data_IF_305720636690
#
_entry.id   IF_305720636690
#
_cell.length_a   1.000
_cell.length_b   1.000
_cell.length_c   1.000
_cell.angle_alpha   90.00
_cell.angle_beta   90.00
_cell.angle_gamma   90.00
#
_symmetry.space_group_name_H-M   'P 1'
#
loop_
_entity.id
_entity.type
_entity.pdbx_description
1 polymer ?
#
# COMPACT_ATOMS: atom_id res chain seq x y z
N UNK A 1 -29.13 3.20 6.01
CA UNK A 1 -27.92 3.51 5.29
C UNK A 1 -27.48 1.88 5.59
N UNK A 2 -27.26 0.95 4.68
CA UNK A 2 -26.66 -0.49 4.59
C UNK A 2 -25.04 -0.24 4.18
N UNK A 3 -24.43 -0.16 5.30
CA UNK A 3 -22.73 -0.53 5.25
C UNK A 3 -22.54 -1.45 3.81
N UNK A 4 -22.53 -1.44 3.26
CA UNK A 4 -22.13 -2.22 2.01
C UNK A 4 -20.99 -2.26 1.93
N UNK A 5 -20.04 -3.14 3.05
CA UNK A 5 -18.83 -3.28 3.76
C UNK A 5 -18.30 -4.54 3.15
N UNK A 6 -17.28 -5.10 2.00
CA UNK A 6 -17.14 -6.33 1.93
C UNK A 6 -17.18 -7.14 2.84
N UNK A 7 -17.63 -8.59 2.59
CA UNK A 7 -17.05 -9.67 3.69
C UNK A 7 -15.80 -9.61 3.78
N UNK A 8 -15.10 -10.39 5.05
CA UNK A 8 -13.56 -10.78 4.93
C UNK A 8 -13.39 -11.48 3.93
N UNK A 9 -14.57 -12.51 3.65
CA UNK A 9 -14.33 -13.04 2.64
C UNK A 9 -14.61 -12.84 1.53
N UNK A 10 -15.03 -12.20 0.92
CA UNK A 10 -15.01 -11.15 -0.61
C UNK A 10 -13.58 -10.04 -0.70
N UNK A 11 -13.35 -9.95 0.56
CA UNK A 11 -11.68 -9.29 0.70
C UNK A 11 -10.50 -10.18 0.93
N UNK A 12 -10.87 -11.15 1.15
CA UNK A 12 -9.97 -12.46 0.58
C UNK A 12 -9.72 -13.03 -0.67
N UNK A 13 -10.81 -13.26 -1.11
CA UNK A 13 -11.14 -13.42 -2.35
C UNK A 13 -10.49 -12.35 -3.22
N UNK A 14 -11.09 -10.89 -3.76
CA UNK A 14 -10.67 -10.32 -4.20
C UNK A 14 -8.97 -9.67 -4.17
N UNK A 15 -8.21 -10.24 -2.48
CA UNK A 15 -6.64 -10.26 -2.38
C UNK A 15 -6.54 -11.78 -3.23
N UNK A 16 -6.83 -12.79 -3.42
CA UNK A 16 -6.28 -13.97 -3.74
C UNK A 16 -6.41 -13.86 -5.65
N UNK A 17 -7.19 -13.09 -6.13
CA UNK A 17 -7.71 -12.67 -7.65
C UNK A 17 -6.07 -11.79 -7.48
N UNK A 18 -5.92 -10.73 -6.78
CA UNK A 18 -5.34 -9.90 -7.50
C UNK A 18 -3.59 -10.52 -7.24
N UNK A 19 -3.20 -11.02 -6.08
CA UNK A 19 -2.13 -11.33 -6.15
C UNK A 19 -1.40 -12.88 -6.13
N UNK A 20 -2.77 -14.07 -7.01
CA UNK A 20 -2.00 -14.53 -7.57
C UNK A 20 -2.95 -15.28 -8.82
N UNK A 21 -3.65 -14.53 -8.96
CA UNK A 21 -4.37 -14.47 -10.76
C UNK A 21 -5.78 -15.48 -10.09
N UNK A 22 -6.39 -15.45 -8.94
CA UNK A 22 -7.68 -16.60 -8.73
C UNK A 22 -7.37 -17.90 -9.00
N UNK A 23 -5.77 -18.24 -8.70
CA UNK A 23 -5.64 -19.87 -8.07
C UNK A 23 -4.58 -19.68 -7.47
N UNK A 24 -4.36 -20.27 -6.19
CA UNK A 24 -3.51 -20.59 -5.25
C UNK A 24 -1.90 -21.02 -5.47
N UNK A 25 -2.04 -21.47 -6.52
CA UNK A 25 -0.72 -22.23 -7.37
C UNK A 25 0.17 -23.09 -6.15
N UNK A 26 -0.63 -23.69 -5.87
CA UNK A 26 -0.05 -25.21 -4.59
C UNK A 26 0.04 -24.29 -3.67
N UNK A 27 -0.33 -23.32 -3.16
CA UNK A 27 -0.40 -22.91 -1.76
C UNK A 27 -1.43 -23.11 -1.54
N UNK A 28 -1.45 -23.66 0.31
CA UNK A 28 -2.46 -24.62 0.97
C UNK A 28 -3.57 -23.03 1.24
N UNK A 29 -4.74 -23.27 1.43
CA UNK A 29 -5.55 -22.81 2.06
C UNK A 29 -4.88 -21.50 3.35
N UNK A 30 -4.54 -22.09 4.26
CA UNK A 30 -3.53 -21.78 5.61
C UNK A 30 -2.60 -20.28 5.26
N UNK A 31 -1.94 -20.93 4.12
CA UNK A 31 -0.77 -20.10 4.14
C UNK A 31 -1.04 -18.84 3.72
N UNK A 32 -2.48 -18.79 2.46
CA UNK A 32 -2.98 -18.04 1.90
C UNK A 32 -4.04 -16.64 2.73
N UNK A 33 -4.18 -17.44 3.88
CA UNK A 33 -5.21 -16.93 4.85
C UNK A 33 -4.24 -16.03 5.67
N UNK A 34 -2.58 -16.65 6.01
CA UNK A 34 -1.35 -15.84 6.65
C UNK A 34 -1.35 -14.92 6.13
N UNK A 35 -1.13 -15.20 4.44
CA UNK A 35 -0.26 -14.08 4.02
C UNK A 35 -1.43 -12.55 3.44
N UNK A 36 -2.92 -13.25 3.56
CA UNK A 36 -3.90 -12.22 3.53
C UNK A 36 -3.80 -11.58 4.95
N UNK A 37 -3.83 -12.18 5.90
CA UNK A 37 -3.61 -11.55 7.81
C UNK A 37 -2.65 -10.55 7.44
N UNK A 38 -0.99 -11.00 6.92
CA UNK A 38 -0.32 -9.77 6.86
C UNK A 38 -0.37 -8.69 5.97
N UNK A 39 -1.01 -8.63 4.67
CA UNK A 39 -1.37 -7.79 4.18
C UNK A 39 -2.12 -6.81 4.29
N UNK A 40 -3.61 -7.17 5.33
CA UNK A 40 -4.57 -6.54 6.01
C UNK A 40 -3.54 -5.43 7.00
N UNK A 41 -2.45 -5.62 7.64
CA UNK A 41 -2.06 -5.68 8.96
C UNK A 41 -1.28 -4.24 7.54
N UNK A 42 -0.37 -4.51 6.95
CA UNK A 42 0.16 -3.69 6.11
C UNK A 42 -0.45 -2.17 5.83
N UNK A 43 -1.35 -2.91 5.03
CA UNK A 43 -2.28 -1.97 4.21
C UNK A 43 -2.93 -1.23 5.58
N UNK A 44 -3.66 -1.50 6.59
CA UNK A 44 -3.85 -1.37 8.00
C UNK A 44 -2.41 0.27 8.25
N UNK A 45 -1.31 0.08 8.57
CA UNK A 45 -0.28 0.82 8.95
C UNK A 45 0.31 1.84 7.68
N UNK A 46 0.13 1.38 6.39
CA UNK A 46 0.35 2.50 5.58
C UNK A 46 -0.78 3.79 5.38
N UNK A 47 -2.09 3.29 5.49
CA UNK A 47 -3.40 3.81 6.04
C UNK A 47 -2.93 4.81 6.94
N UNK A 48 -2.79 3.85 8.03
CA UNK A 48 -1.88 5.17 9.23
C UNK A 48 -0.81 6.36 9.06
N UNK A 49 -0.38 5.61 8.06
CA UNK A 49 1.11 6.46 8.06
C UNK A 49 0.45 7.74 7.31
N UNK A 50 -0.47 7.82 5.60
CA UNK A 50 -0.63 8.49 5.21
C UNK A 50 -1.92 9.41 5.36
N UNK A 51 -2.95 9.50 6.23
CA UNK A 51 -3.83 9.74 7.17
C UNK A 51 -3.32 11.47 7.18
N UNK A 52 -2.37 11.67 7.91
CA UNK A 52 -1.88 12.81 8.30
C UNK A 52 -1.41 13.46 6.86
N UNK A 53 -1.24 12.92 6.47
CA UNK A 53 -0.84 14.03 4.69
C UNK A 53 -1.94 13.89 4.20
N UNK A 54 -3.21 12.87 4.03
CA UNK A 54 -4.49 13.13 3.71
C UNK A 54 -5.29 14.27 4.59
N UNK A 55 -5.24 14.10 5.42
CA UNK A 55 -5.98 15.23 6.49
C UNK A 55 -4.94 16.68 6.34
N UNK A 56 -3.53 16.80 5.83
CA UNK A 56 -2.78 18.30 5.64
C UNK A 56 -3.51 18.27 4.20
N UNK A 57 -4.14 17.83 2.87
CA UNK A 57 -4.21 18.12 2.04
C UNK A 57 -5.72 18.08 1.80
N UNK A 58 -6.61 18.21 2.70
CA UNK A 58 -8.19 18.44 3.10
C UNK A 58 -8.07 19.48 3.19
N UNK A 59 -7.16 19.76 4.17
CA UNK A 59 -7.15 21.45 4.83
C UNK A 59 -6.33 22.36 3.98
N UNK A 60 -5.71 21.90 2.78
CA UNK A 60 -5.67 22.77 1.96
C UNK A 60 -4.30 23.08 2.23
N UNK A 61 -3.57 22.72 3.32
CA UNK A 61 -2.56 22.93 3.88
C UNK A 61 -1.20 21.96 3.16
N UNK A 62 -1.51 21.11 2.10
CA UNK A 62 -0.66 19.90 1.42
C UNK A 62 0.38 21.17 0.67
N UNK A 63 1.85 20.39 1.29
CA UNK A 63 3.29 21.85 0.31
C UNK A 63 2.48 21.30 -1.00
N UNK A 64 2.75 22.49 -1.85
CA UNK A 64 3.18 21.89 -3.46
C UNK A 64 4.39 21.18 -3.39
N UNK A 65 4.39 20.14 -4.63
CA UNK A 65 5.82 19.30 -4.66
C UNK A 65 6.52 20.07 -5.53
N UNK A 66 7.83 20.28 -4.92
CA UNK A 66 8.66 21.03 -5.81
C UNK A 66 9.74 19.78 -6.31
N UNK A 67 9.19 19.71 -7.32
CA UNK A 67 9.84 18.47 -8.24
C UNK A 67 10.99 18.52 -8.90
N UNK A 68 11.79 20.15 -8.59
CA UNK A 68 13.40 19.97 -9.06
C UNK A 68 14.16 19.50 -7.81
N UNK A 69 13.61 19.82 -6.58
CA UNK A 69 14.24 19.83 -5.34
C UNK A 69 13.85 17.97 -5.50
N UNK A 70 12.74 17.78 -5.43
CA UNK A 70 12.77 16.29 -5.89
C UNK A 70 13.81 15.45 -6.67
N UNK A 71 13.88 16.07 -7.67
CA UNK A 71 14.70 15.28 -8.87
C UNK A 71 16.29 15.46 -8.20
N UNK A 72 16.76 16.39 -7.95
CA UNK A 72 18.28 16.70 -7.03
C UNK A 72 18.45 16.43 -6.28
N UNK A 73 17.45 15.25 -4.97
CA UNK A 73 17.66 14.40 -3.93
C UNK A 73 17.67 12.83 -4.40
N UNK A 74 17.15 12.42 -6.38
CA UNK A 74 17.10 11.27 -6.55
C UNK A 74 18.53 11.27 -7.39
N UNK A 75 18.69 12.61 -7.83
CA UNK A 75 20.11 12.19 -8.64
C UNK A 75 21.37 11.93 -7.69
N UNK A 76 21.23 12.69 -6.35
CA UNK A 76 22.01 12.19 -4.80
C UNK A 76 22.24 10.87 -4.71
N UNK A 77 21.09 10.23 -4.45
CA UNK A 77 21.11 8.78 -4.49
C UNK A 77 21.81 8.08 -4.79
N UNK A 78 21.56 8.42 -6.60
CA UNK A 78 21.98 7.70 -7.02
C UNK A 78 23.67 7.58 -7.40
N UNK A 79 24.31 9.23 -6.98
CA UNK A 79 25.49 9.63 -6.94
C UNK A 79 25.75 8.50 -6.00
N UNK A 80 25.47 8.60 -4.78
CA UNK A 80 26.15 7.88 -3.54
C UNK A 80 26.20 6.54 -3.80
N UNK A 81 24.90 5.86 -4.90
CA UNK A 81 24.65 4.30 -4.89
C UNK A 81 25.73 3.86 -6.06
N UNK A 82 26.55 4.74 -7.04
CA UNK A 82 27.75 4.00 -7.60
C UNK A 82 29.22 4.99 -7.48
N UNK A 83 29.30 5.67 -6.30
CA UNK A 83 30.23 6.15 -5.52
C UNK A 83 30.74 5.14 -4.46
N UNK A 84 30.40 3.73 -4.53
CA UNK A 84 30.57 2.95 -3.10
C UNK A 84 30.88 1.35 -4.00
#
# INVERSE_FOLDING_TARGET
>A
MSTDQPSEFDAFTAFVDRRYGGDLNNMSLEDALADFRAYERDLARLKAHLQPAIDQADRGEAKPLDIDALLDRVHQRIEREKGG
#
